data_IF_340824707976
#
_entry.id   IF_340824707976
#
_cell.length_a   1.000
_cell.length_b   1.000
_cell.length_c   1.000
_cell.angle_alpha   90.00
_cell.angle_beta   90.00
_cell.angle_gamma   90.00
#
_symmetry.space_group_name_H-M   'P 1'
#
loop_
_entity.id
_entity.type
_entity.pdbx_description
1 polymer ?
#
# COMPACT_ATOMS: atom_id res chain seq x y z
N UNK A 1 -28.24 -4.68 -26.86
CA UNK A 1 -27.61 -4.44 -25.59
C UNK A 1 -27.06 -5.84 -24.74
N UNK A 2 -26.07 -6.13 -24.13
CA UNK A 2 -25.66 -7.27 -23.40
C UNK A 2 -25.53 -6.87 -22.30
N UNK A 3 -26.75 -7.59 -21.73
CA UNK A 3 -26.76 -7.47 -20.23
C UNK A 3 -25.90 -7.29 -19.55
N UNK A 4 -25.67 -6.00 -19.04
CA UNK A 4 -24.49 -5.46 -17.28
C UNK A 4 -23.93 -6.54 -16.40
N UNK A 5 -23.25 -6.68 -16.48
CA UNK A 5 -23.06 -7.63 -14.56
C UNK A 5 -23.99 -6.61 -13.68
N UNK A 6 -24.13 -8.29 -12.73
CA UNK A 6 -24.95 -7.82 -11.56
C UNK A 6 -24.30 -7.18 -10.58
N UNK A 7 -25.00 -6.06 -9.54
CA UNK A 7 -24.57 -5.24 -8.86
C UNK A 7 -23.51 -5.67 -7.68
N UNK A 8 -23.89 -6.96 -7.12
CA UNK A 8 -23.40 -7.79 -6.18
C UNK A 8 -22.15 -8.21 -6.73
N UNK A 9 -22.53 -9.14 -7.61
CA UNK A 9 -20.98 -9.40 -8.83
C UNK A 9 -19.72 -8.46 -9.21
N UNK A 10 -20.07 -7.29 -9.31
CA UNK A 10 -18.84 -6.22 -9.61
C UNK A 10 -18.51 -5.97 -8.16
N UNK A 11 -19.28 -5.41 -6.98
CA UNK A 11 -19.02 -5.29 -5.36
C UNK A 11 -17.48 -6.78 -4.89
N UNK A 12 -18.08 -7.62 -5.52
CA UNK A 12 -17.15 -8.99 -5.04
C UNK A 12 -16.20 -8.73 -5.98
N UNK A 13 -15.92 -8.97 -7.23
CA UNK A 13 -15.27 -9.00 -7.87
C UNK A 13 -14.23 -8.04 -7.72
N UNK A 14 -14.82 -6.38 -7.81
CA UNK A 14 -14.25 -5.76 -7.92
C UNK A 14 -13.29 -4.86 -6.27
N UNK A 15 -14.02 -5.39 -5.58
CA UNK A 15 -13.79 -5.30 -4.15
C UNK A 15 -12.28 -6.18 -3.39
N UNK A 16 -12.37 -7.52 -4.03
CA UNK A 16 -11.66 -8.30 -4.27
C UNK A 16 -10.23 -8.09 -4.88
N UNK A 17 -10.44 -7.60 -5.96
CA UNK A 17 -9.18 -7.05 -6.74
C UNK A 17 -8.58 -5.85 -6.45
N UNK A 18 -9.73 -4.94 -5.58
CA UNK A 18 -8.58 -3.90 -5.04
C UNK A 18 -8.20 -4.19 -3.85
N UNK A 19 -8.34 -5.28 -3.29
CA UNK A 19 -7.76 -6.32 -1.84
C UNK A 19 -6.17 -6.60 -2.34
N UNK A 20 -6.11 -6.40 -3.72
CA UNK A 20 -4.54 -7.32 -3.90
C UNK A 20 -3.57 -6.80 -3.41
N UNK A 21 -3.32 -5.58 -3.63
CA UNK A 21 -2.01 -5.12 -2.76
C UNK A 21 -1.89 -5.27 -1.34
N UNK A 22 -2.82 -5.61 -0.96
CA UNK A 22 -2.32 -5.83 0.86
C UNK A 22 -2.34 -6.98 1.01
N UNK A 23 -2.87 -7.95 0.16
CA UNK A 23 -2.90 -9.36 0.20
C UNK A 23 -1.58 -9.66 0.20
N UNK A 24 -1.19 -9.34 -1.19
CA UNK A 24 0.28 -9.79 -1.59
C UNK A 24 1.58 -9.08 -0.73
N UNK A 25 1.13 -7.86 -0.07
CA UNK A 25 2.51 -7.41 0.95
C UNK A 25 2.13 -7.76 2.03
N UNK A 26 0.81 -8.17 2.77
CA UNK A 26 0.94 -8.05 4.14
C UNK A 26 -0.09 -9.56 4.70
N UNK A 27 -0.17 -10.65 3.32
CA UNK A 27 -0.77 -12.11 3.86
C UNK A 27 0.43 -12.83 4.58
N UNK A 28 1.93 -12.95 3.64
CA UNK A 28 2.91 -13.57 4.17
C UNK A 28 3.97 -12.54 5.37
N UNK A 29 3.80 -11.47 6.04
CA UNK A 29 4.52 -10.63 6.21
C UNK A 29 4.80 -11.78 8.36
N UNK A 30 3.74 -12.47 8.70
CA UNK A 30 4.05 -13.46 9.72
C UNK A 30 5.62 -14.13 9.34
N UNK A 31 5.47 -14.42 8.09
CA UNK A 31 6.19 -15.58 7.76
C UNK A 31 7.52 -14.87 7.56
N UNK A 32 8.01 -13.78 7.51
CA UNK A 32 8.83 -13.27 7.06
C UNK A 32 10.40 -13.57 8.29
N UNK A 33 10.42 -13.99 9.17
CA UNK A 33 11.09 -14.79 10.04
C UNK A 33 11.83 -16.18 9.97
N UNK A 34 10.51 -16.78 9.10
CA UNK A 34 10.57 -18.51 8.94
C UNK A 34 10.97 -18.69 7.74
N UNK A 35 11.32 -17.26 6.62
CA UNK A 35 12.13 -17.05 5.48
C UNK A 35 13.45 -17.11 5.44
N UNK A 36 13.71 -16.27 6.39
CA UNK A 36 15.05 -15.41 6.84
C UNK A 36 15.59 -17.04 7.51
N UNK A 37 15.68 -17.26 7.85
CA UNK A 37 15.89 -19.22 8.88
C UNK A 37 15.76 -19.90 7.38
N UNK A 38 15.11 -19.88 6.79
CA UNK A 38 14.75 -21.21 5.07
C UNK A 38 15.74 -20.92 4.48
N UNK A 39 16.22 -19.52 4.23
CA UNK A 39 17.00 -19.62 3.36
C UNK A 39 18.03 -18.99 3.68
N UNK A 40 18.35 -19.16 5.30
CA UNK A 40 19.87 -18.98 5.50
C UNK A 40 20.42 -17.57 5.65
N UNK A 41 19.17 -16.57 5.48
CA UNK A 41 20.00 -15.34 5.12
C UNK A 41 19.67 -14.14 6.79
N UNK A 42 19.75 -12.65 6.17
CA UNK A 42 19.67 -12.12 7.27
C UNK A 42 18.15 -11.30 6.79
N UNK A 43 17.67 -10.52 7.92
CA UNK A 43 16.61 -9.57 7.51
C UNK A 43 16.34 -8.71 7.00
N UNK A 44 17.70 -8.05 6.60
CA UNK A 44 17.58 -7.48 5.30
C UNK A 44 17.34 -7.93 3.56
N UNK A 45 17.94 -9.01 3.47
CA UNK A 45 17.56 -9.71 2.25
C UNK A 45 16.36 -9.86 2.83
N UNK A 46 15.58 -10.14 3.66
CA UNK A 46 14.11 -11.09 3.17
C UNK A 46 13.18 -10.04 3.21
N UNK A 47 13.67 -8.84 3.90
CA UNK A 47 13.05 -7.35 3.90
C UNK A 47 12.91 -7.13 2.73
N UNK A 48 14.17 -7.23 1.22
CA UNK A 48 14.01 -7.49 -0.02
C UNK A 48 13.04 -7.94 -0.72
N UNK A 49 12.44 -8.91 -0.57
CA UNK A 49 11.62 -9.56 -0.75
C UNK A 49 9.92 -8.53 -0.83
N UNK A 50 10.08 -7.84 0.25
CA UNK A 50 8.87 -7.16 0.47
C UNK A 50 8.99 -6.01 -0.41
N UNK A 51 9.92 -5.09 -0.26
CA UNK A 51 10.48 -4.29 -1.02
C UNK A 51 10.08 -4.42 -2.69
N UNK A 52 10.76 -5.17 -2.99
CA UNK A 52 10.07 -5.55 -4.43
C UNK A 52 9.29 -6.27 -5.03
N UNK A 53 8.52 -6.46 -3.73
CA UNK A 53 6.77 -6.58 -4.62
C UNK A 53 6.27 -5.19 -4.13
N UNK A 54 6.46 -4.22 -3.25
CA UNK A 54 6.09 -3.03 -3.08
C UNK A 54 6.53 -1.52 -4.58
N UNK A 55 7.66 -1.95 -4.64
CA UNK A 55 8.25 -1.67 -6.30
C UNK A 55 7.50 -1.83 -7.17
N UNK A 56 7.38 -3.37 -7.47
CA UNK A 56 6.55 -3.80 -8.18
C UNK A 56 5.04 -3.23 -8.31
N UNK A 57 4.61 -3.22 -7.50
CA UNK A 57 3.35 -2.77 -7.06
C UNK A 57 3.22 -1.44 -7.93
N UNK A 58 3.88 -0.62 -7.11
CA UNK A 58 3.99 1.36 -7.73
C UNK A 58 4.39 0.79 -9.25
N UNK A 59 5.35 0.38 -9.49
CA UNK A 59 5.18 0.75 -11.21
C UNK A 59 4.37 0.26 -11.93
N UNK A 60 3.61 -1.13 -11.51
CA UNK A 60 2.71 -1.74 -12.14
C UNK A 60 1.67 -0.93 -12.40
N UNK A 61 1.07 0.24 -11.30
CA UNK A 61 0.13 0.99 -11.30
C UNK A 61 0.52 2.13 -12.24
N UNK A 62 1.53 2.69 -12.53
CA UNK A 62 1.85 3.81 -13.32
C UNK A 62 1.32 3.05 -15.03
N UNK A 63 1.96 1.94 -15.09
CA UNK A 63 1.85 0.94 -16.48
C UNK A 63 0.76 0.49 -16.79
N UNK A 64 -0.09 -0.12 -15.73
CA UNK A 64 -1.48 -1.25 -16.33
C UNK A 64 -2.48 0.13 -16.32
N UNK A 65 -2.43 1.38 -15.44
CA UNK A 65 -3.50 2.23 -15.96
C UNK A 65 -3.48 2.32 -17.38
N UNK A 66 -2.57 3.23 -17.73
CA UNK A 66 -2.68 3.62 -19.16
C UNK A 66 -3.04 2.24 -20.23
N UNK A 67 -2.29 1.19 -19.81
CA UNK A 67 -2.33 -0.28 -20.60
C UNK A 67 -4.14 -0.35 -20.51
N UNK A 68 -4.59 -0.21 -19.74
CA UNK A 68 -6.13 -0.55 -19.54
C UNK A 68 -6.93 0.34 -20.30
N UNK A 69 -6.20 1.91 -20.09
CA UNK A 69 -7.33 2.92 -21.11
C UNK A 69 -7.13 2.55 -22.87
N UNK A 70 -6.06 2.32 -22.93
CA UNK A 70 -5.84 1.75 -24.70
C UNK A 70 -6.47 0.21 -25.17
N UNK A 71 -6.09 -0.72 -24.10
CA UNK A 71 -6.50 -2.28 -24.97
C UNK A 71 -8.09 -2.37 -24.41
N UNK A 72 -8.68 -1.66 -23.61
CA UNK A 72 -9.77 -1.54 -22.78
C UNK A 72 -9.65 -2.72 -21.45
N UNK A 73 -10.38 -2.91 -20.57
CA UNK A 73 -10.26 -3.14 -19.30
C UNK A 73 -10.00 -4.58 -18.75
N UNK A 74 -10.67 -5.06 -19.81
CA UNK A 74 -10.26 -7.00 -19.44
C UNK A 74 -9.69 -7.69 -19.32
N UNK A 75 -8.38 -7.03 -20.65
CA UNK A 75 -7.45 -7.83 -21.98
C UNK A 75 -6.15 -7.45 -20.65
N UNK A 76 -5.99 -6.51 -20.01
CA UNK A 76 -4.51 -6.19 -19.02
C UNK A 76 -5.14 -6.53 -18.30
N UNK A 77 -6.08 -6.95 -17.46
CA UNK A 77 -6.69 -7.22 -16.31
C UNK A 77 -6.57 -8.74 -16.08
N UNK A 78 -6.85 -9.76 -17.32
CA UNK A 78 -6.67 -11.11 -17.38
C UNK A 78 -4.87 -11.42 -17.55
N UNK A 79 -4.47 -10.39 -18.21
CA UNK A 79 -2.75 -10.70 -18.56
C UNK A 79 -2.21 -10.62 -17.23
N UNK A 80 -2.37 -9.58 -16.44
CA UNK A 80 -1.70 -9.20 -15.51
C UNK A 80 -2.36 -10.59 -14.43
N UNK A 81 -3.69 -11.30 -14.60
CA UNK A 81 -3.59 -12.38 -13.53
C UNK A 81 -2.95 -13.62 -13.60
N UNK A 82 -2.74 -14.00 -14.66
CA UNK A 82 -2.12 -14.97 -15.52
C UNK A 82 -0.74 -15.02 -14.63
N UNK A 83 0.33 -13.45 -15.08
CA UNK A 83 1.53 -13.50 -14.89
C UNK A 83 1.37 -13.85 -13.18
N UNK A 84 0.55 -12.64 -12.36
CA UNK A 84 0.69 -13.11 -10.75
C UNK A 84 0.47 -14.31 -10.68
N UNK A 85 -0.63 -14.96 -11.29
CA UNK A 85 -0.59 -16.77 -10.49
C UNK A 85 0.81 -17.21 -11.12
N UNK A 86 1.67 -17.50 -12.53
CA UNK A 86 2.35 -17.74 -12.50
C UNK A 86 3.66 -17.19 -11.66
N UNK A 87 3.85 -16.25 -11.40
CA UNK A 87 5.01 -15.62 -10.79
C UNK A 87 4.93 -15.84 -8.71
N UNK A 88 3.55 -16.34 -8.75
CA UNK A 88 3.45 -16.48 -7.36
C UNK A 88 3.46 -18.09 -7.31
N UNK A 89 3.58 -19.13 -8.37
CA UNK A 89 3.49 -20.55 -8.49
C UNK A 89 5.40 -20.62 -8.06
N UNK A 90 6.06 -19.90 -9.09
CA UNK A 90 7.20 -19.95 -9.22
C UNK A 90 7.74 -19.55 -7.49
N UNK A 91 7.66 -18.72 -6.73
CA UNK A 91 7.97 -18.23 -5.51
C UNK A 91 7.75 -19.51 -4.91
N UNK A 92 6.82 -20.41 -4.85
CA UNK A 92 7.08 -21.76 -4.12
C UNK A 92 8.32 -22.38 -4.42
N UNK A 93 8.53 -22.54 -5.97
CA UNK A 93 9.53 -23.14 -6.17
C UNK A 93 11.22 -22.54 -6.15
N UNK A 94 11.17 -21.64 -5.83
CA UNK A 94 12.37 -20.66 -5.26
C UNK A 94 13.67 -21.48 -4.80
N UNK A 95 15.04 -21.47 -5.60
CA UNK A 95 15.84 -22.08 -4.59
C UNK A 95 16.47 -21.24 -3.96
N UNK A 96 16.63 -19.63 -4.08
CA UNK A 96 17.15 -18.84 -3.28
C UNK A 96 16.35 -17.66 -2.77
N UNK A 97 16.93 -16.90 -1.94
CA UNK A 97 16.03 -15.28 -1.99
C UNK A 97 16.30 -14.36 -2.82
N UNK A 98 17.64 -14.83 -3.53
CA UNK A 98 17.51 -13.30 -4.76
C UNK A 98 16.26 -13.89 -6.04
N UNK A 99 16.33 -15.13 -6.58
CA UNK A 99 15.08 -15.87 -7.18
C UNK A 99 13.69 -15.22 -6.86
N UNK A 100 13.65 -15.42 -5.47
CA UNK A 100 12.22 -15.11 -4.61
C UNK A 100 12.23 -13.63 -4.94
N UNK A 101 13.11 -12.47 -4.91
CA UNK A 101 13.38 -11.25 -4.63
C UNK A 101 12.83 -10.94 -6.15
N UNK A 102 13.49 -11.45 -7.00
CA UNK A 102 13.15 -10.66 -8.77
C UNK A 102 11.63 -11.21 -8.94
N UNK A 103 11.39 -12.64 -8.84
CA UNK A 103 9.72 -12.86 -8.50
C UNK A 103 8.76 -12.19 -8.21
N UNK A 104 8.96 -11.72 -6.44
CA UNK A 104 8.36 -10.58 -6.30
C UNK A 104 8.28 -9.73 -6.93
N UNK A 105 9.35 -8.69 -7.69
CA UNK A 105 9.11 -7.87 -8.49
C UNK A 105 8.00 -7.74 -9.12
N UNK A 106 8.08 -9.08 -10.17
CA UNK A 106 7.08 -9.21 -11.10
C UNK A 106 5.39 -9.82 -10.63
N UNK A 107 5.19 -10.56 -9.57
CA UNK A 107 4.24 -10.87 -8.68
C UNK A 107 3.46 -9.27 -8.16
N UNK A 108 4.29 -8.72 -7.69
CA UNK A 108 3.97 -7.26 -7.86
C UNK A 108 3.77 -6.12 -8.89
N UNK A 109 4.04 -5.91 -9.58
CA UNK A 109 3.86 -5.54 -11.02
C UNK A 109 2.51 -6.17 -12.00
N UNK A 110 2.07 -7.01 -11.44
CA UNK A 110 1.16 -8.24 -11.70
C UNK A 110 -0.16 -7.03 -11.35
N UNK A 111 -0.21 -7.74 -9.47
CA UNK A 111 -0.94 -7.40 -8.44
C UNK A 111 -1.35 -6.09 -9.03
N UNK A 112 -0.51 -4.97 -9.69
CA UNK A 112 -1.10 -3.63 -9.20
C UNK A 112 -2.03 -3.19 -10.22
N UNK A 113 -2.11 -4.39 -11.81
CA UNK A 113 -3.52 -4.90 -12.85
C UNK A 113 -4.63 -4.96 -12.14
N UNK A 114 -5.03 -5.38 -10.86
CA UNK A 114 -5.68 -5.72 -9.99
C UNK A 114 -6.62 -4.80 -9.34
N UNK A 115 -6.01 -4.01 -8.65
CA UNK A 115 -6.03 -2.62 -7.77
C UNK A 115 -6.39 -1.68 -8.73
N UNK A 116 -5.96 -1.28 -10.05
CA UNK A 116 -5.72 0.14 -11.02
C UNK A 116 -7.00 -0.19 -11.54
N UNK A 117 -7.51 -1.51 -12.33
CA UNK A 117 -8.43 -1.91 -13.55
C UNK A 117 -9.67 -2.25 -12.33
N UNK A 118 -9.44 -2.69 -10.97
CA UNK A 118 -11.19 -2.60 -10.28
C UNK A 118 -11.51 -0.82 -9.70
N UNK A 119 -11.00 -0.01 -9.89
CA UNK A 119 -11.17 1.48 -9.84
C UNK A 119 -11.43 2.02 -11.36
N UNK A 120 -11.02 1.61 -11.94
CA UNK A 120 -11.09 2.34 -13.58
C UNK A 120 -12.60 1.94 -13.66
N UNK A 121 -13.47 0.49 -13.74
CA UNK A 121 -14.15 -0.12 -14.11
C UNK A 121 -15.03 0.43 -13.56
N UNK A 122 -14.95 0.64 -12.04
CA UNK A 122 -15.94 1.58 -11.09
C UNK A 122 -16.09 3.19 -11.74
N UNK A 123 -15.29 3.44 -12.49
CA UNK A 123 -15.29 4.40 -12.92
C UNK A 123 -16.18 4.92 -13.90
N UNK A 124 -15.78 3.44 -14.89
CA UNK A 124 -16.73 3.60 -16.48
C UNK A 124 -18.39 3.23 -15.91
N UNK A 125 -18.26 2.59 -14.84
CA UNK A 125 -19.79 2.02 -14.55
C UNK A 125 -20.63 2.45 -14.07
N UNK A 126 -20.25 3.37 -12.89
CA UNK A 126 -20.59 4.42 -11.95
C UNK A 126 -20.40 6.11 -11.97
N UNK A 127 -21.81 6.89 -11.66
CA UNK A 127 -21.85 8.29 -11.89
C UNK A 127 -22.26 8.64 -10.50
N UNK A 128 -21.79 10.19 -9.98
CA UNK A 128 -22.45 10.76 -9.09
C UNK A 128 -22.35 9.95 -7.83
N UNK A 129 -23.67 10.46 -7.18
CA UNK A 129 -23.84 9.61 -6.01
C UNK A 129 -23.56 7.91 -5.34
N UNK A 130 -24.04 7.02 -6.81
CA UNK A 130 -23.58 5.60 -7.38
C UNK A 130 -22.10 5.70 -7.11
N UNK A 131 -21.44 6.41 -7.50
CA UNK A 131 -19.88 5.89 -7.91
C UNK A 131 -19.29 6.69 -6.20
N UNK A 132 -19.80 7.59 -5.42
CA UNK A 132 -19.23 7.64 -4.35
C UNK A 132 -19.41 6.47 -3.39
N UNK A 133 -20.67 5.78 -3.61
CA UNK A 133 -20.96 4.67 -2.30
C UNK A 133 -20.00 3.50 -2.86
N UNK A 134 -19.71 3.04 -4.55
CA UNK A 134 -19.18 2.19 -4.71
C UNK A 134 -17.74 2.63 -4.40
N UNK A 135 -17.29 3.42 -4.66
CA UNK A 135 -16.04 4.06 -3.78
C UNK A 135 -15.78 3.71 -2.37
N UNK A 136 -16.49 4.14 -1.93
CA UNK A 136 -16.25 4.22 -0.15
C UNK A 136 -16.80 2.82 0.16
N UNK A 137 -17.42 1.75 -0.50
CA UNK A 137 -17.26 0.14 -0.12
C UNK A 137 -15.87 -0.47 -0.51
N UNK A 138 -15.03 0.06 -1.60
CA UNK A 138 -13.66 -0.32 -1.89
C UNK A 138 -13.00 0.26 -1.40
N UNK A 139 -12.91 1.28 -0.62
CA UNK A 139 -12.55 2.40 0.67
C UNK A 139 -12.53 1.14 1.95
N UNK A 140 -13.25 0.48 2.07
CA UNK A 140 -13.87 -0.04 3.19
C UNK A 140 -13.17 -1.48 3.44
N UNK A 141 -13.40 -1.97 2.16
CA UNK A 141 -12.74 -3.53 1.86
C UNK A 141 -11.05 -2.88 1.94
N UNK A 142 -10.63 -2.14 1.32
CA UNK A 142 -8.99 -1.80 1.41
C UNK A 142 -8.59 -1.42 2.85
N UNK A 143 -9.41 -1.00 3.84
CA UNK A 143 -9.33 -0.38 4.94
C UNK A 143 -9.14 -1.99 5.82
N UNK A 144 -9.94 -2.63 5.79
CA UNK A 144 -10.22 -4.10 6.21
C UNK A 144 -9.45 -5.05 5.95
N UNK A 145 -8.37 -5.17 4.24
CA UNK A 145 -7.52 -5.57 3.92
C UNK A 145 -6.02 -6.04 4.69
N UNK A 146 -5.32 -4.88 4.81
CA UNK A 146 -4.57 -5.31 5.79
C UNK A 146 -4.33 -5.69 7.40
N UNK A 147 -6.19 -5.68 8.01
CA UNK A 147 -6.33 -6.42 9.33
C UNK A 147 -6.22 -7.83 8.95
N UNK A 148 -7.33 -7.89 7.94
CA UNK A 148 -7.38 -9.53 7.89
C UNK A 148 -6.43 -10.27 7.33
N UNK A 149 -5.61 -9.97 6.21
CA UNK A 149 -4.47 -10.38 5.73
C UNK A 149 -3.50 -11.02 6.63
N UNK A 150 -2.86 -10.21 7.60
CA UNK A 150 -1.86 -10.70 8.09
C UNK A 150 -1.94 -12.07 9.18
N UNK A 151 -3.62 -11.84 9.72
CA UNK A 151 -4.08 -12.90 10.83
C UNK A 151 -4.41 -14.30 9.68
N UNK A 152 -5.00 -13.86 8.41
CA UNK A 152 -5.20 -15.09 7.82
C UNK A 152 -3.92 -15.60 7.15
N UNK A 153 -2.85 -14.96 6.93
CA UNK A 153 -1.80 -15.71 7.25
C UNK A 153 -0.89 -16.50 8.17
N UNK A 154 -1.09 -15.79 9.34
CA UNK A 154 -0.44 -16.94 10.67
C UNK A 154 -1.50 -17.90 11.08
N UNK A 155 -2.76 -17.44 10.81
CA UNK A 155 -3.72 -19.10 10.94
C UNK A 155 -3.04 -19.73 9.78
N UNK A 156 -2.63 -19.80 8.47
CA UNK A 156 -2.36 -20.44 7.74
C UNK A 156 -1.02 -21.28 8.13
N UNK A 157 -0.11 -20.14 8.70
CA UNK A 157 1.45 -20.50 9.23
C UNK A 157 1.05 -21.75 10.33
N UNK A 158 0.27 -21.87 10.81
CA UNK A 158 0.04 -22.81 11.99
C UNK A 158 -0.38 -24.25 11.65
N UNK A 159 -0.50 -24.23 10.47
CA UNK A 159 -0.68 -25.98 9.50
C UNK A 159 -0.28 -25.85 8.31
N UNK A 160 0.76 -25.12 8.05
CA UNK A 160 1.56 -24.83 6.81
C UNK A 160 2.66 -23.66 6.60
N UNK A 161 3.70 -24.36 5.82
CA UNK A 161 5.02 -23.26 6.10
C UNK A 161 4.51 -22.55 4.77
N UNK A 162 5.38 -21.42 4.86
CA UNK A 162 5.30 -19.90 4.01
C UNK A 162 4.92 -20.50 2.73
N UNK A 163 5.77 -21.46 1.96
CA UNK A 163 5.16 -22.14 0.85
C UNK A 163 3.78 -22.22 0.68
N UNK A 164 3.23 -23.04 1.55
CA UNK A 164 1.78 -22.97 1.94
C UNK A 164 0.91 -21.17 1.71
N UNK A 165 1.38 -20.44 2.27
CA UNK A 165 1.00 -18.76 1.87
C UNK A 165 0.98 -18.63 0.28
N UNK A 166 2.10 -18.59 -0.26
CA UNK A 166 2.11 -18.17 -1.72
C UNK A 166 0.92 -19.09 -2.40
N UNK A 167 0.93 -20.62 -1.87
CA UNK A 167 0.13 -21.63 -2.56
C UNK A 167 -1.21 -20.53 -2.32
N UNK A 168 -1.79 -20.35 -1.28
CA UNK A 168 -2.80 -19.84 -0.63
C UNK A 168 -3.50 -18.46 -1.72
N UNK A 169 -2.21 -18.09 -1.99
CA UNK A 169 -2.38 -16.30 -3.27
C UNK A 169 -2.41 -17.05 -3.86
N UNK A 170 -1.96 -18.07 -4.59
CA UNK A 170 -2.48 -18.72 -6.12
C UNK A 170 -3.48 -19.16 -6.49
N UNK A 171 -4.22 -19.38 -5.29
CA UNK A 171 -5.46 -20.21 -5.53
C UNK A 171 -6.51 -18.75 -5.24
N UNK A 172 -6.24 -17.74 -4.55
CA UNK A 172 -7.10 -16.68 -4.55
C UNK A 172 -6.87 -15.87 -6.12
N UNK A 173 -5.55 -15.83 -6.50
CA UNK A 173 -5.28 -15.66 -7.75
C UNK A 173 -6.28 -16.20 -9.17
N UNK A 174 -6.42 -17.91 -9.08
CA UNK A 174 -7.66 -18.37 -10.13
C UNK A 174 -8.72 -18.31 -9.72
N UNK A 175 -9.09 -18.19 -8.95
CA UNK A 175 -10.48 -17.86 -8.41
C UNK A 175 -10.59 -16.58 -8.95
N UNK A 176 -10.03 -15.54 -8.60
CA UNK A 176 -10.23 -13.95 -9.53
C UNK A 176 -10.19 -13.85 -10.75
N UNK A 177 -9.10 -14.87 -11.55
CA UNK A 177 -9.41 -14.90 -12.75
C UNK A 177 -9.70 -15.73 -13.75
N UNK A 178 -10.77 -16.90 -12.74
CA UNK A 178 -12.12 -17.14 -13.40
C UNK A 178 -13.54 -16.44 -13.17
N UNK A 179 -14.08 -15.45 -11.98
CA UNK A 179 -14.38 -14.74 -12.35
C UNK A 179 -14.31 -13.86 -13.00
N UNK A 180 -12.71 -12.90 -12.99
CA UNK A 180 -12.82 -11.65 -14.26
C UNK A 180 -12.86 -11.96 -15.38
N UNK A 181 -12.83 -13.77 -16.25
CA UNK A 181 -13.87 -14.11 -17.68
C UNK A 181 -15.20 -13.54 -17.61
N UNK A 182 -15.69 -13.72 -16.73
CA UNK A 182 -17.11 -13.51 -16.64
C UNK A 182 -17.58 -11.85 -16.97
N UNK A 183 -16.69 -10.82 -16.43
CA UNK A 183 -16.36 -9.45 -16.27
C UNK A 183 -16.78 -8.59 -17.78
N UNK A 184 -17.92 -8.24 -18.07
CA UNK A 184 -18.03 -7.68 -19.43
C UNK A 184 -16.74 -6.48 -19.27
N UNK A 185 -16.65 -6.05 -20.73
CA UNK A 185 -15.48 -4.89 -20.96
C UNK A 185 -16.47 -3.86 -20.16
N UNK A 186 -16.07 -3.04 -19.48
CA UNK A 186 -16.58 -1.40 -19.38
C UNK A 186 -16.63 -0.27 -20.04
N UNK A 187 -14.62 -0.18 -20.87
CA UNK A 187 -14.65 0.72 -21.53
C UNK A 187 -14.91 0.38 -22.96
N UNK A 188 -16.13 1.51 -23.60
CA UNK A 188 -15.99 1.19 -25.17
C UNK A 188 -14.84 1.52 -26.19
N UNK A 189 -15.16 1.14 -27.40
CA UNK A 189 -14.14 0.87 -28.02
C UNK A 189 -13.61 2.76 -28.28
N UNK A 190 -14.88 3.70 -28.63
CA UNK A 190 -14.69 5.08 -28.63
C UNK A 190 -14.18 5.60 -27.86
N UNK A 191 -14.32 5.11 -26.46
CA UNK A 191 -13.88 5.77 -25.26
C UNK A 191 -12.32 5.94 -24.45
N UNK A 192 -11.57 4.71 -25.48
CA UNK A 192 -10.21 4.15 -25.49
C UNK A 192 -8.95 5.26 -25.80
N UNK A 193 -8.16 4.89 -25.37
CA UNK A 193 -7.05 6.05 -25.38
C UNK A 193 -6.57 6.31 -26.78
N UNK A 194 -6.50 7.03 -27.66
CA UNK A 194 -6.08 7.15 -28.91
C UNK A 194 -4.65 7.72 -29.10
N UNK A 195 -3.60 7.21 -29.06
CA UNK A 195 -2.52 8.20 -29.40
C UNK A 195 -1.46 6.89 -28.88
N UNK A 196 0.05 7.91 -28.37
CA UNK A 196 1.12 6.82 -27.47
C UNK A 196 0.84 6.74 -25.87
N UNK A 197 0.38 5.48 -25.44
CA UNK A 197 0.93 5.73 -23.85
C UNK A 197 2.08 6.67 -23.43
N UNK A 198 3.16 6.71 -24.27
CA UNK A 198 4.05 7.60 -24.07
C UNK A 198 3.68 9.22 -23.90
N UNK A 199 2.66 9.57 -24.35
CA UNK A 199 2.25 10.50 -24.23
C UNK A 199 1.94 11.25 -22.86
N UNK A 200 0.77 9.98 -22.00
CA UNK A 200 0.63 10.23 -20.37
C UNK A 200 1.81 10.08 -19.85
N UNK A 201 3.41 9.78 -20.18
CA UNK A 201 4.31 9.59 -19.20
C UNK A 201 4.92 11.03 -19.11
N UNK A 202 4.47 12.17 -20.39
CA UNK A 202 5.06 13.46 -20.05
C UNK A 202 4.19 14.10 -19.40
N UNK A 203 2.80 13.89 -19.50
CA UNK A 203 2.55 14.74 -17.87
C UNK A 203 2.43 14.64 -16.50
N UNK A 204 3.28 13.79 -16.39
CA UNK A 204 4.09 13.15 -15.06
C UNK A 204 5.18 13.94 -14.92
N UNK A 205 5.63 14.86 -15.88
CA UNK A 205 7.09 15.42 -16.05
C UNK A 205 6.60 17.22 -15.64
N UNK A 206 5.07 17.45 -16.41
CA UNK A 206 4.79 18.91 -15.65
C UNK A 206 4.21 19.08 -14.27
N UNK A 207 3.48 17.80 -13.68
CA UNK A 207 2.85 17.96 -12.72
C UNK A 207 4.37 17.49 -11.16
N UNK A 208 5.03 16.76 -11.79
CA UNK A 208 6.73 16.60 -10.60
C UNK A 208 7.48 18.36 -10.68
N UNK A 209 6.58 19.33 -11.85
CA UNK A 209 7.84 20.68 -11.48
C UNK A 209 6.55 21.64 -10.41
N UNK A 210 5.18 21.12 -10.51
CA UNK A 210 4.62 21.21 -9.23
C UNK A 210 5.23 21.36 -8.04
N UNK A 211 5.81 22.89 -7.26
CA UNK A 211 5.94 21.92 -5.66
C UNK A 211 5.66 22.02 -4.98
N UNK A 212 4.08 22.84 -4.70
CA UNK A 212 3.15 22.64 -3.97
C UNK A 212 2.36 21.01 -3.87
N UNK A 213 2.34 20.51 -5.23
CA UNK A 213 1.39 19.17 -5.41
C UNK A 213 2.92 18.69 -4.92
N UNK A 214 4.15 18.42 -5.23
CA UNK A 214 5.25 17.58 -4.76
C UNK A 214 5.29 17.34 -2.89
N UNK A 215 5.20 19.00 -2.77
CA UNK A 215 5.12 18.70 -0.94
C UNK A 215 4.25 18.25 -0.66
N UNK A 216 2.94 17.88 -0.87
CA UNK A 216 1.97 17.13 -0.35
C UNK A 216 2.34 15.86 -0.50
N UNK A 217 2.61 15.47 -1.93
CA UNK A 217 3.12 13.83 -1.91
C UNK A 217 4.47 13.57 -1.08
N UNK A 218 5.31 14.59 -0.90
CA UNK A 218 6.53 13.94 -0.10
C UNK A 218 6.03 14.67 1.34
N UNK A 219 5.32 14.65 2.17
CA UNK A 219 4.65 14.50 3.64
C UNK A 219 4.03 13.32 3.43
N UNK A 220 3.39 13.22 2.42
CA UNK A 220 2.91 11.48 2.60
C UNK A 220 3.55 10.64 2.33
N UNK A 221 4.39 10.83 1.25
CA UNK A 221 5.40 9.57 1.72
C UNK A 221 6.53 9.47 2.98
N UNK A 222 6.73 10.70 3.36
CA UNK A 222 7.33 10.45 4.62
C UNK A 222 7.00 10.00 5.70
N UNK A 223 5.56 10.19 5.84
CA UNK A 223 4.72 9.65 6.91
C UNK A 223 4.71 8.10 6.69
N UNK A 224 4.13 7.44 5.32
CA UNK A 224 3.95 6.05 5.12
C UNK A 224 5.32 5.64 4.75
N UNK A 225 6.36 6.14 4.99
CA UNK A 225 8.04 5.68 5.19
C UNK A 225 7.94 4.79 6.38
N UNK A 226 7.81 5.91 7.50
CA UNK A 226 7.64 5.27 8.45
C UNK A 226 6.81 4.28 9.24
N UNK A 227 5.42 4.77 8.48
CA UNK A 227 4.89 2.91 8.52
C UNK A 227 5.58 1.82 7.75
N UNK A 228 6.19 2.12 6.91
CA UNK A 228 6.68 0.71 5.78
C UNK A 228 7.80 0.66 6.70
N UNK A 229 8.72 1.38 7.35
CA UNK A 229 9.52 1.00 8.57
C UNK A 229 9.14 0.18 9.12
N UNK A 230 8.30 0.27 10.38
CA UNK A 230 7.12 -0.76 11.18
C UNK A 230 7.03 -1.52 10.64
N UNK A 231 6.14 -2.00 9.16
CA UNK A 231 5.59 -3.19 8.79
C UNK A 231 7.27 -4.24 8.24
N UNK A 232 7.63 -4.12 7.63
CA UNK A 232 9.08 -4.27 7.88
C UNK A 232 10.00 -4.61 9.13
N UNK A 233 10.00 -4.16 10.06
CA UNK A 233 10.93 -4.12 10.98
C UNK A 233 10.46 -5.33 12.03
N UNK A 234 8.40 -4.91 12.27
CA UNK A 234 7.94 -5.91 12.91
C UNK A 234 7.96 -6.92 13.29
N UNK A 235 7.83 -7.30 12.31
CA UNK A 235 7.73 -9.73 12.56
C UNK A 235 9.06 -9.91 13.32
N UNK A 236 10.07 -9.54 12.87
CA UNK A 236 11.63 -9.49 13.63
C UNK A 236 11.70 -8.72 15.08
N UNK A 237 11.04 -7.58 14.98
CA UNK A 237 11.00 -7.33 17.03
C UNK A 237 10.04 -8.22 17.79
N UNK A 238 9.15 -8.45 16.84
CA UNK A 238 7.62 -9.40 17.96
C UNK A 238 7.66 -10.49 18.35
N UNK A 239 8.31 -11.08 16.74
CA UNK A 239 8.49 -12.97 16.79
C UNK A 239 9.92 -13.17 17.51
N UNK A 240 10.77 -13.11 16.23
CA UNK A 240 12.28 -13.15 16.24
C UNK A 240 12.99 -12.81 17.95
N UNK A 241 12.48 -11.53 18.17
CA UNK A 241 13.59 -10.36 19.49
C UNK A 241 12.30 -10.86 20.62
N UNK A 242 10.74 -10.52 21.31
CA UNK A 242 10.04 -10.77 21.89
C UNK A 242 9.96 -12.09 22.03
N UNK A 243 10.03 -13.36 20.78
CA UNK A 243 9.26 -14.67 20.96
C UNK A 243 7.83 -14.53 21.05
N UNK A 244 7.12 -13.51 20.48
CA UNK A 244 5.02 -13.50 20.12
C UNK A 244 5.37 -14.25 19.34
N UNK A 245 4.06 -15.21 19.16
CA UNK A 245 3.76 -15.84 18.43
C UNK A 245 3.20 -15.29 16.82
N UNK A 246 3.51 -15.86 15.73
CA UNK A 246 2.92 -15.07 14.68
C UNK A 246 1.27 -14.55 14.92
N UNK A 247 0.26 -15.70 15.22
CA UNK A 247 -0.99 -15.12 15.83
C UNK A 247 -1.08 -13.65 16.47
N UNK A 248 -0.47 -13.54 17.91
CA UNK A 248 -0.14 -12.64 18.78
C UNK A 248 0.02 -10.95 18.12
N UNK A 249 1.65 -11.63 17.10
CA UNK A 249 2.10 -10.49 16.21
C UNK A 249 0.94 -9.82 15.01
N UNK A 250 0.34 -10.56 14.53
CA UNK A 250 -0.98 -10.66 13.64
C UNK A 250 -2.49 -9.58 13.89
N UNK A 251 -2.11 -9.68 15.36
CA UNK A 251 -3.23 -8.98 16.45
C UNK A 251 -2.80 -7.55 16.82
N UNK A 252 -1.54 -7.82 17.10
CA UNK A 252 -0.62 -6.36 17.25
C UNK A 252 -1.11 -5.70 15.89
N UNK A 253 -0.85 -6.40 14.39
CA UNK A 253 -1.02 -5.49 12.91
C UNK A 253 -2.43 -5.17 12.89
N UNK A 254 -3.33 -5.90 13.03
CA UNK A 254 -4.83 -5.90 13.01
C UNK A 254 -5.06 -4.46 13.70
N UNK A 255 -4.61 -4.18 15.28
CA UNK A 255 -5.07 -3.08 15.93
C UNK A 255 -4.03 -2.12 15.32
N UNK A 256 -3.09 -1.81 15.03
CA UNK A 256 -2.31 -1.23 13.85
C UNK A 256 -3.19 -0.64 12.55
N UNK A 257 -3.96 -1.56 12.20
CA UNK A 257 -4.64 -1.20 10.72
C UNK A 257 -5.83 -0.09 11.17
N UNK A 258 -6.51 -0.58 12.27
CA UNK A 258 -7.70 -0.02 13.22
C UNK A 258 -7.12 1.58 13.29
N UNK A 259 -5.77 1.74 13.85
CA UNK A 259 -5.31 2.95 14.57
C UNK A 259 -5.30 4.04 12.95
N UNK A 260 -4.98 3.54 11.86
CA UNK A 260 -4.98 4.29 10.51
C UNK A 260 -6.49 4.78 10.34
N UNK A 261 -7.25 3.47 10.03
CA UNK A 261 -8.81 3.71 10.20
C UNK A 261 -9.42 4.77 10.58
N UNK A 262 -9.16 5.04 12.30
CA UNK A 262 -9.46 5.89 13.30
C UNK A 262 -9.40 7.10 12.99
N UNK A 263 -7.44 7.35 12.94
CA UNK A 263 -6.89 8.36 12.49
C UNK A 263 -7.69 8.96 11.17
N UNK A 264 -8.01 9.01 10.06
CA UNK A 264 -8.07 8.79 9.01
C UNK A 264 -9.40 9.48 9.41
N UNK A 265 -10.63 8.94 10.32
CA UNK A 265 -11.66 9.53 9.94
C UNK A 265 -11.64 10.94 10.90
N UNK A 266 -10.71 10.91 11.89
CA UNK A 266 -10.44 11.68 13.05
C UNK A 266 -10.26 13.28 11.70
N UNK A 267 -9.69 12.84 11.34
CA UNK A 267 -8.72 13.53 10.12
C UNK A 267 -9.78 14.49 8.94
N UNK A 268 -10.49 13.36 8.38
CA UNK A 268 -11.72 13.54 7.57
C UNK A 268 -13.06 14.69 8.21
N UNK A 269 -12.85 14.74 9.83
CA UNK A 269 -13.95 15.85 10.31
C UNK A 269 -13.03 17.22 10.61
N UNK A 270 -11.97 17.05 10.48
CA UNK A 270 -11.06 18.45 10.79
C UNK A 270 -10.97 19.25 9.09
N UNK A 271 -10.90 20.85 9.28
CA UNK A 271 -9.76 21.32 8.49
C UNK A 271 -8.86 21.13 7.94
N UNK A 272 -8.98 21.08 6.77
CA UNK A 272 -7.65 20.38 5.67
C UNK A 272 -6.27 20.98 6.81
N UNK A 273 -5.84 22.60 6.96
CA UNK A 273 -5.01 22.91 7.36
C UNK A 273 -4.73 22.21 8.71
N UNK A 274 -5.62 21.99 9.59
CA UNK A 274 -5.89 22.05 11.04
C UNK A 274 -5.19 20.80 10.98
N UNK A 275 -6.36 19.77 10.51
CA UNK A 275 -5.85 18.10 10.24
C UNK A 275 -4.11 17.68 9.92
N UNK A 276 -3.63 19.15 8.74
CA UNK A 276 -1.96 18.27 8.47
C UNK A 276 -1.13 19.18 9.53
N UNK A 277 -1.28 20.42 10.36
CA UNK A 277 -0.87 20.30 11.23
C UNK A 277 -0.77 19.99 12.58
N UNK A 278 -2.05 19.36 13.23
CA UNK A 278 -2.15 18.53 14.37
C UNK A 278 -1.50 17.17 13.69
N UNK A 279 -1.65 15.92 12.75
CA UNK A 279 -1.31 15.13 12.22
C UNK A 279 0.08 14.96 12.03
N UNK A 280 1.04 16.12 11.18
CA UNK A 280 2.33 16.32 11.25
C UNK A 280 3.17 16.27 12.72
N UNK A 281 2.86 17.90 13.39
CA UNK A 281 3.39 17.44 14.95
C UNK A 281 2.88 16.40 16.27
N UNK A 282 1.41 15.94 16.12
CA UNK A 282 1.72 14.58 17.04
C UNK A 282 1.85 13.64 16.36
N UNK A 283 2.07 13.26 14.96
CA UNK A 283 3.05 12.28 14.71
C UNK A 283 4.54 11.99 14.82
N UNK A 284 5.11 13.39 14.76
CA UNK A 284 6.24 13.45 15.15
C UNK A 284 6.75 13.46 17.01
N UNK A 285 5.62 13.58 17.57
CA UNK A 285 5.81 13.76 19.25
C UNK A 285 5.85 12.01 19.76
N UNK A 286 4.61 11.24 18.63
CA UNK A 286 4.53 9.68 18.83
C UNK A 286 5.73 8.87 18.04
N UNK A 287 6.82 9.66 16.86
CA UNK A 287 7.66 8.94 16.41
C UNK A 287 8.83 8.88 17.65
N UNK A 288 8.82 10.15 18.13
CA UNK A 288 9.80 10.72 19.18
C UNK A 288 9.94 9.22 20.65
N UNK A 289 8.30 9.14 20.89
CA UNK A 289 7.95 8.04 21.77
C UNK A 289 8.91 6.60 20.92
N UNK A 290 8.13 6.22 19.56
CA UNK A 290 8.53 5.01 19.62
C UNK A 290 10.24 4.88 19.56
N UNK A 291 10.51 5.54 19.05
CA UNK A 291 12.14 6.20 18.69
C UNK A 291 12.74 5.45 20.29
N UNK A 292 12.58 6.40 21.23
CA UNK A 292 12.68 6.18 22.58
C UNK A 292 12.75 4.48 23.45
N UNK A 293 11.29 4.32 22.87
CA UNK A 293 11.20 2.61 23.78
C UNK A 293 12.13 1.58 22.82
N UNK A 294 11.74 2.10 21.11
CA UNK A 294 12.68 0.87 20.70
C UNK A 294 14.15 0.62 20.96
N UNK A 295 14.68 2.30 21.40
CA UNK A 295 16.29 2.25 21.95
C UNK A 295 16.45 1.68 23.05
N UNK A 296 15.59 1.77 24.19
CA UNK A 296 15.61 1.19 25.10
C UNK A 296 15.65 -0.16 25.02
N UNK A 297 14.65 -0.79 24.27
CA UNK A 297 14.39 -2.02 24.04
C UNK A 297 12.99 -2.22 25.14
N UNK A 298 12.29 -1.15 25.40
CA UNK A 298 11.14 -1.68 26.79
C UNK A 298 10.27 -2.75 26.12
N UNK A 299 9.56 -3.38 26.96
CA UNK A 299 8.78 -4.61 26.89
C UNK A 299 8.00 -4.34 25.74
N UNK A 300 7.64 -5.09 25.23
CA UNK A 300 6.81 -5.40 23.80
C UNK A 300 5.83 -4.38 23.88
N UNK A 301 5.05 -4.33 24.28
CA UNK A 301 3.83 -3.84 24.44
C UNK A 301 4.11 -2.03 24.75
N UNK A 302 4.68 -1.31 25.17
CA UNK A 302 5.06 0.17 24.99
C UNK A 302 5.45 0.15 23.84
N UNK A 303 6.46 -0.65 22.70
CA UNK A 303 6.45 -0.84 21.41
C UNK A 303 5.60 -0.69 20.75
N UNK A 304 4.57 -1.14 20.72
CA UNK A 304 3.06 -1.62 20.21
C UNK A 304 2.50 -0.80 20.07
N UNK A 305 2.38 0.21 21.71
CA UNK A 305 1.86 1.72 22.00
C UNK A 305 2.19 2.98 21.29
N UNK A 306 3.64 2.49 20.92
CA UNK A 306 4.19 3.62 20.47
C UNK A 306 3.98 3.67 18.77
N UNK A 307 3.84 2.49 17.92
CA UNK A 307 3.65 2.30 16.85
C UNK A 307 1.75 2.52 16.41
N UNK A 308 1.35 2.10 17.01
CA UNK A 308 -0.33 2.19 17.32
C UNK A 308 -0.57 4.15 17.61
N UNK A 309 0.10 4.73 18.18
CA UNK A 309 0.09 6.31 18.45
C UNK A 309 0.57 7.02 17.03
N UNK A 310 1.72 6.22 16.57
CA UNK A 310 2.36 6.66 15.55
C UNK A 310 1.46 6.61 14.00
N UNK A 311 1.06 5.38 13.93
CA UNK A 311 0.22 5.09 13.18
C UNK A 311 -1.39 5.90 12.76
N UNK A 312 -1.75 5.99 13.90
CA UNK A 312 -3.07 7.05 14.21
C UNK A 312 -3.16 8.22 14.01
N UNK A 313 -1.78 9.11 14.41
CA UNK A 313 -1.70 10.41 14.37
C UNK A 313 -1.69 10.92 13.14
N UNK A 314 -0.38 10.13 12.36
CA UNK A 314 0.07 10.38 10.39
C UNK A 314 -1.13 10.33 9.54
N UNK A 315 -2.33 9.02 10.27
CA UNK A 315 -3.38 9.12 9.13
C UNK A 315 -4.53 10.12 9.36
N UNK A 316 -4.31 11.18 10.73
CA UNK A 316 -5.25 12.39 10.75
C UNK A 316 -4.88 13.15 9.18
N UNK A 317 -3.28 13.09 8.67
CA UNK A 317 -3.13 14.31 7.48
C UNK A 317 -3.79 13.26 6.36
N UNK A 318 -4.47 12.09 5.87
CA UNK A 318 -4.33 11.75 5.05
C UNK A 318 -5.33 11.86 4.01
N UNK A 319 -6.61 12.47 4.25
CA UNK A 319 -7.58 12.84 4.07
C UNK A 319 -7.42 14.60 3.21
N UNK A 320 -6.93 15.12 4.44
CA UNK A 320 -6.14 16.67 3.93
C UNK A 320 -5.29 16.50 2.36
N UNK A 321 -4.23 16.22 3.09
CA UNK A 321 -3.30 15.57 1.99
C UNK A 321 -3.66 15.54 0.84
N UNK A 322 -4.42 14.47 0.40
CA UNK A 322 -5.73 13.69 -0.84
C UNK A 322 -6.11 14.94 -1.66
N UNK A 323 -7.10 15.67 -0.87
CA UNK A 323 -7.65 16.72 -0.95
C UNK A 323 -7.03 18.04 -1.69
N UNK A 324 -6.14 18.52 -0.87
CA UNK A 324 -5.44 19.14 -1.17
C UNK A 324 -4.80 19.33 -2.30
N UNK A 325 -3.68 18.14 -2.23
CA UNK A 325 -3.15 17.65 -3.63
C UNK A 325 -3.29 17.66 -4.42
N UNK A 326 -5.16 16.43 -4.52
CA UNK A 326 -5.87 16.67 -5.99
C UNK A 326 -6.63 18.36 -6.46
N UNK A 327 -6.43 18.60 -5.46
CA UNK A 327 -6.99 20.16 -5.82
C UNK A 327 -5.90 21.26 -6.56
N UNK A 328 -4.83 21.04 -5.92
CA UNK A 328 -3.68 21.65 -6.88
C UNK A 328 -3.08 21.19 -7.93
N UNK A 329 -3.74 20.10 -8.62
CA UNK A 329 -3.43 19.61 -10.02
C UNK A 329 -5.12 18.82 -10.88
N UNK A 330 -6.04 19.61 -10.44
CA UNK A 330 -7.47 19.11 -10.85
C UNK A 330 -7.32 18.59 -12.37
N UNK A 331 -6.44 19.60 -13.27
CA UNK A 331 -6.38 19.60 -14.77
C UNK A 331 -5.87 18.07 -15.04
N UNK A 332 -5.11 17.14 -14.68
CA UNK A 332 -4.20 16.47 -14.32
C UNK A 332 -4.42 15.23 -13.26
N UNK A 333 -5.81 15.45 -12.60
CA UNK A 333 -6.38 14.81 -11.64
C UNK A 333 -5.98 13.12 -11.51
N UNK A 334 -5.72 12.39 -12.81
CA UNK A 334 -5.73 11.02 -13.11
C UNK A 334 -4.63 10.49 -12.87
N UNK A 335 -3.68 11.64 -13.40
CA UNK A 335 -1.76 11.35 -13.15
C UNK A 335 -1.17 11.62 -11.63
N UNK A 336 -2.15 12.98 -11.26
CA UNK A 336 -1.36 12.99 -9.93
C UNK A 336 -1.96 12.08 -9.08
N UNK A 337 -2.95 11.28 -8.86
CA UNK A 337 -3.56 10.60 -8.06
C UNK A 337 -2.78 9.03 -8.06
N UNK A 338 -2.40 8.91 -9.41
CA UNK A 338 -0.97 7.99 -9.88
C UNK A 338 0.19 8.27 -8.94
N UNK A 339 0.45 9.54 -9.36
CA UNK A 339 1.75 9.93 -8.15
C UNK A 339 2.24 9.57 -6.74
N UNK A 340 0.06 10.31 -6.16
CA UNK A 340 0.22 10.31 -5.14
C UNK A 340 -0.03 8.61 -4.45
N UNK A 341 -0.40 7.24 -5.39
CA UNK A 341 -0.17 6.40 -4.95
C UNK A 341 1.65 5.81 -5.03
N UNK A 342 2.42 6.12 -5.83
CA UNK A 342 3.38 5.58 -6.40
C UNK A 342 4.33 5.86 -5.68
N UNK A 343 4.62 7.04 -5.43
CA UNK A 343 5.75 7.65 -4.28
C UNK A 343 5.69 7.00 -3.27
N UNK A 344 4.91 6.85 -2.56
CA UNK A 344 4.84 6.02 -1.24
C UNK A 344 5.56 5.08 -0.84
N UNK A 345 4.71 3.93 -2.06
CA UNK A 345 4.93 2.90 -1.93
C UNK A 345 6.52 2.43 -2.76
N UNK A 346 6.81 3.14 -3.25
CA UNK A 346 8.30 3.73 -4.12
C UNK A 346 8.82 3.88 -2.85
N UNK A 347 8.90 4.76 -1.68
CA UNK A 347 10.19 5.53 -0.38
C UNK A 347 9.64 4.36 0.11
N UNK A 348 8.60 3.63 0.65
CA UNK A 348 8.51 2.16 1.20
C UNK A 348 9.83 0.96 1.11
N UNK A 349 9.53 1.18 -0.40
CA UNK A 349 10.57 -0.06 -1.27
C UNK A 349 11.91 0.47 -0.84
N UNK A 350 12.06 1.79 -0.80
CA UNK A 350 13.80 2.08 -0.20
C UNK A 350 14.09 1.95 1.19
N UNK A 351 12.92 1.70 1.91
CA UNK A 351 12.94 1.90 3.42
C UNK A 351 13.24 0.97 4.01
N UNK A 352 12.43 -0.16 3.20
CA UNK A 352 12.35 -1.32 3.99
C UNK A 352 13.21 -1.62 4.39
N UNK A 353 14.37 -2.34 3.23
CA UNK A 353 15.80 -3.00 3.70
C UNK A 353 16.66 -2.27 4.45
N UNK A 354 16.04 -1.14 5.11
CA UNK A 354 17.35 -0.10 5.66
C UNK A 354 17.14 -0.49 6.93
N UNK A 355 15.93 -1.03 7.35
CA UNK A 355 15.35 -1.55 8.62
C UNK A 355 16.25 -2.60 9.28
N UNK A 356 16.45 -3.27 8.03
CA UNK A 356 17.26 -4.64 8.52
C UNK A 356 19.03 -4.85 8.73
N UNK A 357 19.23 -3.69 8.45
CA UNK A 357 20.70 -3.09 8.37
C UNK A 357 21.28 -3.40 9.76
N UNK A 358 22.34 -4.02 10.16
CA UNK A 358 22.88 -4.11 11.65
C UNK A 358 21.57 -4.54 12.61
N UNK A 359 21.42 -3.56 13.92
CA UNK A 359 20.69 -3.75 14.56
C UNK A 359 19.44 -3.39 14.52
N UNK A 360 18.22 -4.26 14.22
CA UNK A 360 16.74 -3.77 13.61
C UNK A 360 16.19 -2.59 14.56
N UNK A 361 16.47 -2.54 16.16
CA UNK A 361 16.07 -1.23 16.79
C UNK A 361 16.35 -0.34 16.34
N UNK A 362 17.99 0.00 16.66
CA UNK A 362 18.36 1.13 16.29
C UNK A 362 18.32 2.16 14.50
N UNK A 363 18.11 0.78 13.36
CA UNK A 363 18.23 1.18 12.19
C UNK A 363 16.53 1.38 11.93
N UNK A 364 15.13 0.54 12.30
CA UNK A 364 14.26 1.04 12.45
C UNK A 364 13.66 2.93 13.01
N UNK A 365 14.92 2.75 14.40
CA UNK A 365 14.97 3.88 14.52
C UNK A 365 15.19 5.46 14.06
N UNK A 366 16.73 4.93 13.45
CA UNK A 366 16.97 6.04 12.59
C UNK A 366 16.05 6.04 11.07
N UNK A 367 15.25 5.16 10.53
CA UNK A 367 14.79 5.77 9.61
C UNK A 367 13.50 6.36 10.02
N UNK A 368 12.73 6.27 10.92
CA UNK A 368 11.58 7.14 11.58
C UNK A 368 11.99 8.15 11.53
N UNK A 369 12.96 8.29 12.63
CA UNK A 369 13.72 9.95 12.81
C UNK A 369 13.88 10.85 11.48
N UNK A 370 14.28 10.08 10.42
CA UNK A 370 14.76 10.83 8.90
C UNK A 370 13.53 11.33 8.29
N UNK A 371 12.73 10.14 8.42
CA UNK A 371 11.47 10.46 7.73
C UNK A 371 10.52 11.45 8.87
N UNK A 372 10.23 11.50 9.98
CA UNK A 372 9.75 12.41 10.50
C UNK A 372 10.27 13.79 10.47
N UNK A 373 11.58 14.12 10.46
CA UNK A 373 12.22 15.63 10.26
C UNK A 373 11.84 16.09 8.88
N UNK A 374 11.85 14.63 7.83
CA UNK A 374 11.71 15.35 6.32
C UNK A 374 10.41 15.84 6.33
N UNK A 375 9.30 15.01 6.61
CA UNK A 375 7.85 15.37 6.66
C UNK A 375 8.01 16.60 7.23
N UNK A 376 7.95 16.87 8.69
CA UNK A 376 7.95 18.04 9.50
C UNK A 376 8.75 19.46 8.60
N UNK A 377 10.11 19.09 8.15
CA UNK A 377 10.72 20.31 7.55
C UNK A 377 9.68 20.69 6.09
N UNK A 378 9.28 19.55 5.53
CA UNK A 378 8.81 20.03 4.05
C UNK A 378 7.01 20.57 4.52
N UNK A 379 6.32 20.41 5.84
CA UNK A 379 4.98 20.81 6.16
C UNK A 379 5.57 22.27 6.82
N UNK A 380 6.65 22.86 7.21
CA UNK A 380 7.29 23.88 7.76
C UNK A 380 7.32 24.79 6.52
N UNK A 381 7.79 24.59 5.20
CA UNK A 381 8.23 25.01 4.15
C UNK A 381 6.64 25.66 3.30
N UNK A 382 5.51 24.58 3.60
CA UNK A 382 4.21 24.73 2.57
C UNK A 382 3.27 25.62 3.70
N UNK A 383 3.62 25.50 4.73
CA UNK A 383 2.53 25.79 5.96
C UNK A 383 1.42 27.32 6.01
N UNK A 384 1.98 27.99 5.19
CA UNK A 384 1.82 29.75 4.47
C UNK A 384 1.07 29.44 3.42
N UNK A 385 1.37 28.47 2.76
CA UNK A 385 0.57 28.47 1.20
C UNK A 385 -0.86 27.67 1.48
N UNK A 386 -0.93 26.46 2.26
CA UNK A 386 -2.30 25.69 2.49
C UNK A 386 -3.19 26.73 3.20
N UNK A 387 -4.35 26.82 2.68
CA UNK A 387 -5.73 27.60 1.89
C UNK A 387 -6.15 27.37 3.42
N UNK A 388 -6.69 28.33 4.01
CA UNK A 388 -7.51 28.10 5.17
C UNK A 388 -8.63 28.21 4.78
N UNK A 389 -9.34 27.24 5.38
CA UNK A 389 -10.73 26.32 5.19
C UNK A 389 -11.80 27.75 5.33
N UNK A 390 -12.32 28.64 4.47
CA UNK A 390 -13.00 29.95 4.51
C UNK A 390 -13.61 30.48 3.12
N UNK A 391 -13.11 29.45 1.81
CA UNK A 391 -13.99 29.87 0.47
C UNK A 391 -14.25 28.54 0.38
#
# INVERSE_FOLDING_TARGET
MAKANSKLFLVLLLGVLSAFGPFVVDLYLPSLPQLASFFETNASMTQLTLTTAMIGLALGQLLLGPLSDKFGRKKPLIISLVIYIISTVLIVFSPNIETMIVLRVIQGLSSAGSVVISRAVATDLYRGREMTRFFGLLMTINGLAPIISPILGSLLLEYISWKGVFVFLALIGVIVLIFSFRLKESLSVENRLQGSIFSTFLTFGVIIKNRLFMSYVGIQSFLLGSMFAYIAASPFIFQSFYGLSAFIFSLCFGANGSALVIGANVGGNLPNRQALAIGVFAFVVAALYTIAVLIIQLYWLFIEIGFFAMLLLMSITFPAISSLAMESERQYAGSASALLGFAPFFLGGVVSPLVGIGNIFYSTSFVILICALLALSIYWMIRHKIPTSAE
#
